data_IF_269480145921
#
_entry.id   IF_269480145921
#
_cell.length_a   1.000
_cell.length_b   1.000
_cell.length_c   1.000
_cell.angle_alpha   90.00
_cell.angle_beta   90.00
_cell.angle_gamma   90.00
#
_symmetry.space_group_name_H-M   'P 1'
#
loop_
_entity.id
_entity.type
_entity.pdbx_description
1 polymer ?
#
# COMPACT_ATOMS: atom_id res chain seq x y z
N UNK A 1 -19.61 -9.23 -0.45
CA UNK A 1 -19.14 -8.97 0.39
C UNK A 1 -17.52 -8.32 -0.11
N UNK A 2 -17.34 -7.14 1.46
CA UNK A 2 -16.33 -6.02 0.72
C UNK A 2 -15.16 -6.39 1.24
N UNK A 3 -14.08 -6.28 0.77
CA UNK A 3 -12.37 -6.23 0.52
C UNK A 3 -11.66 -5.10 0.95
N UNK A 4 -10.83 -5.31 2.11
CA UNK A 4 -9.94 -4.47 1.55
C UNK A 4 -8.59 -4.66 1.81
N UNK A 5 -8.24 -4.53 0.63
CA UNK A 5 -6.42 -5.14 0.51
C UNK A 5 -5.16 -3.66 0.85
N UNK A 6 -4.42 -4.08 1.50
CA UNK A 6 -3.17 -3.73 1.85
C UNK A 6 -2.05 -3.51 1.11
N UNK A 7 -1.82 -2.82 0.41
CA UNK A 7 -0.15 -2.83 0.16
C UNK A 7 0.96 -1.83 0.68
N UNK A 8 1.85 -2.90 1.60
CA UNK A 8 2.76 -1.78 2.05
C UNK A 8 3.95 -2.55 1.27
N UNK A 9 5.42 -1.73 1.93
CA UNK A 9 6.45 -1.70 1.55
C UNK A 9 7.43 -0.08 1.45
N UNK A 10 8.49 -0.45 1.37
CA UNK A 10 9.18 0.99 0.85
C UNK A 10 9.34 1.56 -0.36
N UNK A 11 9.66 3.03 -0.37
CA UNK A 11 9.67 3.71 -1.41
C UNK A 11 10.57 2.92 -2.65
N UNK A 12 9.49 3.09 -4.11
CA UNK A 12 10.69 2.22 -5.23
C UNK A 12 9.91 1.13 -5.23
N UNK A 13 9.19 0.33 -4.34
CA UNK A 13 9.01 -1.12 -4.51
C UNK A 13 8.32 -1.54 -5.42
N UNK A 14 7.51 -0.32 -5.75
CA UNK A 14 6.04 -0.51 -6.88
C UNK A 14 5.04 -0.25 -6.40
N UNK A 15 4.83 0.21 -5.12
CA UNK A 15 3.34 -0.64 -4.22
C UNK A 15 2.09 0.67 -5.38
N UNK A 16 2.25 1.84 -5.63
CA UNK A 16 1.36 2.73 -6.13
C UNK A 16 1.15 1.93 -7.47
N UNK A 17 1.85 1.65 -8.62
CA UNK A 17 1.52 1.28 -10.09
C UNK A 17 0.88 -0.75 -9.92
N UNK A 18 1.49 -1.31 -8.68
CA UNK A 18 0.69 -2.52 -8.48
C UNK A 18 -0.99 -2.09 -8.10
N UNK A 19 -1.08 -1.27 -7.00
CA UNK A 19 -2.25 -0.74 -6.71
C UNK A 19 -3.15 -0.31 -7.76
N UNK A 20 -2.86 0.38 -8.72
CA UNK A 20 -3.55 0.91 -9.92
C UNK A 20 -3.65 -0.41 -10.61
N UNK A 21 -2.88 -1.71 -10.85
CA UNK A 21 -2.75 -2.79 -12.38
C UNK A 21 -4.08 -3.72 -10.85
N UNK A 22 -4.39 -3.72 -8.96
CA UNK A 22 -4.86 -4.06 -8.29
C UNK A 22 -6.56 -3.86 -8.94
N UNK A 23 -6.71 -2.36 -8.88
CA UNK A 23 -8.29 -1.68 -9.26
C UNK A 23 -8.45 -1.79 -10.12
N UNK A 24 -7.61 -1.76 -11.38
CA UNK A 24 -8.42 -2.45 -12.83
C UNK A 24 -8.61 -4.14 -12.94
N UNK A 25 -7.80 -4.98 -12.13
CA UNK A 25 -8.20 -6.68 -12.20
C UNK A 25 -9.26 -6.23 -11.04
N UNK A 26 -9.63 -5.75 -10.49
CA UNK A 26 -11.08 -6.14 -9.42
C UNK A 26 -12.19 -5.30 -10.10
N UNK A 27 -13.30 -5.70 -9.73
CA UNK A 27 -14.75 -5.26 -10.02
C UNK A 27 -14.88 -4.11 -8.98
N UNK A 28 -15.63 -3.17 -9.42
CA UNK A 28 -16.08 -2.00 -7.97
C UNK A 28 -15.21 -1.67 -7.06
N UNK A 29 -13.76 -1.24 -7.50
CA UNK A 29 -13.07 -1.12 -6.78
C UNK A 29 -11.93 0.22 -6.84
N UNK A 30 -11.92 0.71 -5.20
CA UNK A 30 -11.80 2.61 -4.83
C UNK A 30 -10.37 2.06 -4.57
N UNK A 31 -9.53 3.07 -5.02
CA UNK A 31 -7.79 3.05 -4.52
C UNK A 31 -7.86 4.39 -4.06
N UNK A 32 -6.65 4.16 -2.96
CA UNK A 32 -6.53 5.39 -1.95
C UNK A 32 -5.26 5.18 -1.91
N UNK A 33 -4.05 5.80 -2.42
CA UNK A 33 -2.98 5.84 -2.06
C UNK A 33 -2.49 7.36 -1.24
N UNK A 34 -2.06 6.24 0.64
CA UNK A 34 -1.53 7.15 1.66
C UNK A 34 -0.88 8.63 1.37
N UNK A 35 -0.26 8.78 0.58
CA UNK A 35 0.72 9.88 0.21
C UNK A 35 -0.69 11.12 -0.61
N UNK A 36 -1.38 10.70 -0.76
CA UNK A 36 -2.12 11.95 -1.30
C UNK A 36 -3.35 12.29 -0.07
N UNK A 37 -3.24 11.41 0.89
CA UNK A 37 -3.67 12.42 2.33
C UNK A 37 -2.55 12.95 3.19
N UNK A 38 -1.61 13.61 2.59
CA UNK A 38 -0.33 14.14 3.30
C UNK A 38 0.06 15.22 1.88
N UNK A 39 -0.22 15.26 0.92
CA UNK A 39 -0.05 16.09 0.19
C UNK A 39 -0.22 18.07 0.35
N UNK A 40 1.45 18.33 1.16
CA UNK A 40 0.78 19.77 1.65
C UNK A 40 2.43 20.40 1.37
N UNK A 41 2.10 21.65 0.83
CA UNK A 41 3.70 22.38 0.45
C UNK A 41 3.75 23.74 1.15
N UNK A 42 4.78 24.27 2.37
CA UNK A 42 6.20 23.05 1.93
C UNK A 42 5.66 21.84 2.41
N UNK A 43 6.31 20.90 2.56
CA UNK A 43 5.92 19.29 2.90
C UNK A 43 6.80 19.28 4.64
N UNK A 44 5.87 19.14 5.49
CA UNK A 44 6.84 19.04 6.61
C UNK A 44 6.45 17.95 8.08
N UNK A 45 6.91 17.10 8.15
CA UNK A 45 6.62 16.57 9.03
C UNK A 45 6.85 16.71 10.68
N UNK A 46 5.52 16.74 11.06
CA UNK A 46 5.38 17.42 12.98
C UNK A 46 4.70 16.04 13.15
N UNK A 47 4.51 15.96 14.95
CA UNK A 47 3.47 14.61 15.46
C UNK A 47 2.11 15.17 14.87
N UNK A 48 2.03 15.76 14.47
CA UNK A 48 0.48 16.69 14.20
C UNK A 48 0.25 16.15 13.03
N UNK A 49 1.07 16.80 12.07
CA UNK A 49 0.51 16.14 10.87
C UNK A 49 0.80 14.77 10.38
N UNK A 50 1.60 13.77 11.39
CA UNK A 50 1.53 12.20 11.15
C UNK A 50 -0.04 11.87 11.75
N UNK A 51 -0.13 12.65 12.80
CA UNK A 51 -1.89 12.56 13.17
C UNK A 51 -2.78 12.62 12.42
N UNK A 52 -2.70 13.82 12.18
CA UNK A 52 -4.07 13.87 10.45
C UNK A 52 -4.33 13.04 9.61
N UNK A 53 -2.54 12.57 8.58
CA UNK A 53 -2.90 12.16 7.47
C UNK A 53 -3.52 10.58 7.87
N UNK A 54 -3.16 9.83 9.28
CA UNK A 54 -3.85 8.79 9.80
C UNK A 54 -5.65 9.05 9.67
N UNK A 55 -5.64 10.20 10.11
CA UNK A 55 -7.32 11.04 10.41
C UNK A 55 -7.57 10.93 8.90
N UNK A 56 -6.80 10.75 8.14
CA UNK A 56 -7.75 11.51 6.42
C UNK A 56 -7.37 10.42 5.84
N UNK A 57 -6.60 8.92 6.18
CA UNK A 57 -6.62 7.90 5.51
C UNK A 57 -7.80 7.10 6.07
N UNK A 58 -8.05 7.40 7.93
CA UNK A 58 -9.22 6.62 8.02
C UNK A 58 -10.62 6.89 7.48
N UNK A 59 -10.95 8.56 7.25
CA UNK A 59 -11.88 9.28 6.94
C UNK A 59 -12.17 8.33 5.42
N UNK A 60 -11.42 8.52 4.43
CA UNK A 60 -11.54 8.44 3.15
C UNK A 60 -11.96 6.66 3.09
N UNK A 61 -11.10 6.06 3.63
CA UNK A 61 -11.31 4.39 3.54
C UNK A 61 -12.55 4.20 4.22
N UNK A 62 -12.96 4.69 5.05
CA UNK A 62 -14.37 4.69 5.75
C UNK A 62 -15.53 4.99 5.18
N UNK A 63 -15.75 6.32 4.09
CA UNK A 63 -16.16 6.56 2.81
C UNK A 63 -16.55 4.92 1.96
N UNK A 64 -15.56 4.98 1.69
CA UNK A 64 -15.25 3.86 0.55
C UNK A 64 -15.83 2.55 1.41
N UNK A 65 -15.53 2.39 2.11
CA UNK A 65 -16.15 0.87 3.27
C UNK A 65 -17.52 1.41 3.56
N UNK A 66 -18.34 2.74 3.78
CA UNK A 66 -19.76 2.81 3.55
C UNK A 66 -20.42 2.90 2.09
N UNK A 67 -19.76 2.85 1.08
CA UNK A 67 -20.52 2.95 0.12
C UNK A 67 -20.56 1.68 -0.90
N UNK A 68 -22.33 1.62 -1.08
CA UNK A 68 -22.99 0.42 -2.02
C UNK A 68 -22.13 -0.02 -3.10
N UNK A 69 -21.66 0.78 -4.03
CA UNK A 69 -21.23 0.81 -5.31
C UNK A 69 -19.72 0.39 -5.21
N UNK A 70 -19.21 0.09 -4.22
CA UNK A 70 -17.59 -0.30 -3.52
C UNK A 70 -17.55 -1.53 -3.09
N UNK A 71 -17.08 -2.21 -4.06
CA UNK A 71 -16.66 -3.73 -3.40
C UNK A 71 -15.55 -4.07 -2.99
N UNK A 72 -14.55 -3.86 -3.97
CA UNK A 72 -12.55 -3.72 -3.42
C UNK A 72 -12.48 -3.01 -3.29
N UNK A 73 -11.08 -1.91 -2.04
CA UNK A 73 -10.82 -1.05 -1.75
C UNK A 73 -9.15 -2.08 -1.57
N UNK A 74 -8.55 -0.82 -2.21
CA UNK A 74 -6.91 -0.78 -2.59
C UNK A 74 -6.67 0.01 -1.42
N UNK A 75 -5.38 0.20 -0.81
CA UNK A 75 -5.12 0.98 0.26
C UNK A 75 -3.65 0.49 0.05
N UNK A 76 -2.72 1.38 -0.41
CA UNK A 76 -1.21 1.32 -0.75
C UNK A 76 -0.46 2.59 0.15
N UNK A 77 0.55 2.66 0.87
CA UNK A 77 0.95 3.78 1.60
C UNK A 77 2.71 2.98 2.37
N UNK A 78 3.22 3.48 2.64
CA UNK A 78 4.69 3.41 3.59
C UNK A 78 4.53 3.24 4.88
N UNK A 79 4.13 1.71 5.73
CA UNK A 79 4.20 1.41 6.97
C UNK A 79 4.94 0.63 7.29
N UNK A 80 5.99 1.38 7.72
CA UNK A 80 7.58 1.10 8.04
C UNK A 80 7.24 -0.46 9.12
N UNK A 81 6.30 0.36 10.18
CA UNK A 81 5.96 -0.59 11.58
C UNK A 81 4.68 -1.21 11.44
N UNK A 82 4.41 -2.22 11.77
CA UNK A 82 3.18 -3.06 11.90
C UNK A 82 1.94 -2.64 12.51
N UNK A 83 2.24 -1.64 13.39
CA UNK A 83 1.28 -1.29 14.31
C UNK A 83 0.52 0.03 13.43
N UNK A 84 1.92 0.68 12.71
CA UNK A 84 1.27 1.91 11.79
C UNK A 84 -0.62 1.26 10.50
N UNK A 85 -0.37 -0.13 10.43
CA UNK A 85 -1.30 -0.84 9.68
C UNK A 85 -2.43 -0.91 10.86
N UNK A 86 -2.14 -1.38 11.93
CA UNK A 86 -2.79 -2.41 12.77
C UNK A 86 -3.86 -1.34 13.73
N UNK A 87 -3.21 0.20 13.46
CA UNK A 87 -4.02 1.64 14.42
C UNK A 87 -5.21 1.98 13.02
N UNK A 88 -4.65 2.06 11.91
CA UNK A 88 -5.17 2.19 10.88
C UNK A 88 -6.97 1.56 10.63
N UNK A 89 -6.63 -0.01 11.00
CA UNK A 89 -7.42 -1.05 11.33
C UNK A 89 -8.40 -0.72 12.31
N UNK A 90 -7.64 -0.96 13.24
CA UNK A 90 -8.49 -0.84 14.70
C UNK A 90 -9.59 0.38 14.63
N UNK A 91 -8.89 0.91 13.77
CA UNK A 91 -10.09 2.49 13.48
C UNK A 91 -11.23 2.51 12.27
N UNK A 92 -11.15 1.52 11.59
CA UNK A 92 -12.09 1.20 10.58
C UNK A 92 -13.28 0.86 10.71
N UNK A 93 -14.78 0.79 10.15
CA UNK A 93 -15.53 0.49 10.51
C UNK A 93 -15.73 -1.20 9.62
N UNK A 94 -14.98 -2.28 9.94
CA UNK A 94 -14.55 -3.22 9.42
C UNK A 94 -15.91 -4.25 9.12
N UNK A 95 -16.52 -4.35 10.09
CA UNK A 95 -17.51 -5.20 10.28
C UNK A 95 -17.37 -7.21 9.33
N UNK A 96 -17.89 -7.10 8.51
CA UNK A 96 -17.73 -8.58 7.91
C UNK A 96 -16.55 -8.27 6.69
N UNK A 97 -15.86 -7.19 6.74
CA UNK A 97 -15.01 -6.52 5.32
C UNK A 97 -13.99 -7.52 5.61
N UNK A 98 -13.55 -8.47 4.22
CA UNK A 98 -12.35 -9.51 4.62
C UNK A 98 -10.87 -8.45 4.29
N UNK A 99 -9.78 -8.48 5.05
CA UNK A 99 -8.96 -7.77 5.23
C UNK A 99 -7.70 -8.61 4.73
N UNK A 100 -6.90 -8.34 3.12
CA UNK A 100 -6.08 -9.52 3.16
C UNK A 100 -4.44 -7.59 2.99
N UNK A 101 -3.80 -8.33 3.78
CA UNK A 101 -2.46 -7.55 4.01
C UNK A 101 -1.02 -8.23 3.06
N UNK A 102 -0.38 -7.32 2.08
CA UNK A 102 0.37 -7.78 1.47
C UNK A 102 1.70 -6.64 1.45
N UNK A 103 3.47 -7.38 1.58
CA UNK A 103 4.10 -6.52 1.40
C UNK A 103 4.90 -6.75 0.59
N UNK A 104 4.96 -5.69 -0.13
CA UNK A 104 5.93 -5.86 -1.21
C UNK A 104 7.33 -5.68 -0.91
N UNK A 105 8.73 -6.58 -0.93
CA UNK A 105 9.77 -6.87 -1.37
C UNK A 105 10.59 -6.10 -2.34
N UNK A 106 11.68 -6.17 -2.25
CA UNK A 106 12.59 -5.92 -3.41
C UNK A 106 14.53 -6.11 -3.03
N UNK A 107 15.43 -6.21 -3.82
CA UNK A 107 16.28 -6.25 -3.62
C UNK A 107 16.97 -4.80 -3.68
N UNK A 108 17.74 -4.65 -2.55
CA UNK A 108 18.56 -2.51 -2.13
C UNK A 108 18.75 -2.56 -4.29
N UNK A 109 19.33 -3.73 -4.76
CA UNK A 109 19.53 -2.73 -6.53
C UNK A 109 18.48 -2.70 -7.35
N UNK A 110 17.38 -3.06 -6.50
CA UNK A 110 16.03 -2.78 -7.84
C UNK A 110 15.55 -1.94 -6.99
N UNK A 111 15.80 -1.75 -6.30
CA UNK A 111 15.07 -0.19 -5.57
C UNK A 111 15.87 0.39 -6.01
N UNK A 112 17.25 0.78 -5.91
CA UNK A 112 17.75 1.92 -6.75
C UNK A 112 17.55 2.42 -7.87
N UNK A 113 17.44 0.93 -8.70
CA UNK A 113 17.67 1.09 -10.38
C UNK A 113 15.89 1.86 -10.36
N UNK A 114 14.79 1.34 -9.65
CA UNK A 114 13.44 2.36 -9.88
C UNK A 114 14.03 3.18 -9.61
N UNK A 115 14.45 3.84 -8.21
CA UNK A 115 14.34 5.19 -7.45
C UNK A 115 15.09 5.97 -8.52
N UNK A 116 15.87 5.47 -9.43
CA UNK A 116 16.93 6.27 -10.25
C UNK A 116 16.08 7.09 -11.45
N UNK A 117 15.33 6.16 -12.20
CA UNK A 117 14.24 6.20 -12.71
C UNK A 117 13.41 7.34 -12.84
N UNK A 118 12.45 7.20 -11.38
CA UNK A 118 11.83 8.01 -10.71
C UNK A 118 12.21 9.73 -10.94
N UNK A 119 13.44 9.64 -10.34
CA UNK A 119 14.49 10.97 -9.86
C UNK A 119 14.91 11.44 -11.87
N UNK A 120 15.11 10.48 -12.50
CA UNK A 120 15.26 10.78 -14.14
C UNK A 120 14.20 11.57 -14.53
N UNK A 121 12.62 10.82 -14.20
CA UNK A 121 11.53 11.60 -14.79
C UNK A 121 10.94 12.87 -13.96
N UNK A 122 11.88 13.46 -13.17
CA UNK A 122 11.57 14.08 -12.17
C UNK A 122 10.59 14.28 -11.20
N UNK A 123 10.18 12.52 -10.69
CA UNK A 123 9.07 12.47 -9.97
C UNK A 123 9.64 12.67 -8.10
N UNK A 124 10.71 12.27 -8.05
CA UNK A 124 11.28 12.46 -6.49
C UNK A 124 12.83 13.36 -6.65
N UNK A 125 13.31 13.51 -5.73
CA UNK A 125 14.38 14.31 -4.82
C UNK A 125 15.08 12.73 -4.48
N UNK A 126 16.44 13.42 -4.97
CA UNK A 126 17.57 12.36 -4.47
C UNK A 126 17.52 11.68 -3.09
N UNK A 127 17.32 12.02 -2.49
CA UNK A 127 17.51 11.87 -0.70
C UNK A 127 16.64 10.00 -1.09
N UNK A 128 15.76 10.41 -1.43
CA UNK A 128 14.72 9.45 -1.30
C UNK A 128 15.48 8.01 -1.08
N UNK A 129 16.57 7.77 -2.24
CA UNK A 129 17.22 6.55 -2.36
C UNK A 129 18.12 6.51 -0.73
N UNK A 130 18.62 7.10 -0.28
CA UNK A 130 19.58 6.26 1.01
C UNK A 130 17.97 6.17 1.86
N UNK A 131 17.11 6.88 2.46
CA UNK A 131 15.63 6.96 3.38
C UNK A 131 15.79 5.28 2.69
N UNK A 132 14.78 5.22 1.51
CA UNK A 132 14.24 3.68 1.01
C UNK A 132 15.08 2.46 1.40
N UNK A 133 16.28 2.56 1.04
CA UNK A 133 17.61 1.85 1.33
C UNK A 133 17.90 1.10 3.19
N UNK A 134 17.60 2.37 3.57
CA UNK A 134 17.76 1.93 4.94
C UNK A 134 16.31 1.91 5.89
N UNK A 135 15.37 1.89 5.29
CA UNK A 135 14.02 1.40 5.45
C UNK A 135 14.13 -0.42 5.08
N UNK A 136 14.73 -0.62 4.24
CA UNK A 136 14.45 -2.04 3.86
C UNK A 136 14.50 -3.08 4.54
N UNK A 137 15.39 -3.24 5.91
CA UNK A 137 15.23 -4.15 7.64
C UNK A 137 14.19 -4.36 7.81
N UNK A 138 13.39 -2.81 7.94
CA UNK A 138 12.43 -3.11 8.47
C UNK A 138 11.31 -3.59 7.88
N UNK A 139 10.99 -3.99 6.89
CA UNK A 139 10.17 -4.87 6.14
C UNK A 139 10.26 -6.32 6.08
N UNK A 140 11.55 -6.62 6.29
CA UNK A 140 12.19 -8.09 6.88
C UNK A 140 11.64 -8.61 7.61
N UNK A 141 10.83 -7.58 8.79
CA UNK A 141 10.88 -8.03 10.17
C UNK A 141 9.27 -8.75 9.89
N UNK A 142 8.57 -9.29 10.96
CA UNK A 142 6.91 -9.88 11.00
C UNK A 142 5.99 -8.52 10.82
N UNK A 143 5.42 -8.50 9.31
CA UNK A 143 4.48 -7.19 9.15
C UNK A 143 3.28 -7.90 9.19
N UNK A 144 3.07 -9.33 9.66
CA UNK A 144 1.57 -9.32 9.63
C UNK A 144 1.23 -9.35 8.84
N UNK A 145 1.82 -9.75 7.27
CA UNK A 145 1.27 -9.82 6.42
C UNK A 145 1.89 -10.66 5.04
N UNK A 146 1.52 -11.14 4.28
CA UNK A 146 2.27 -11.92 3.08
C UNK A 146 3.11 -10.93 2.19
N UNK A 147 4.24 -11.45 2.06
CA UNK A 147 5.27 -10.89 1.27
C UNK A 147 5.74 -11.09 0.10
N UNK A 148 5.80 -10.72 -0.58
CA UNK A 148 6.08 -10.99 -2.32
C UNK A 148 6.98 -10.10 -2.99
N UNK A 149 7.82 -10.96 -3.10
CA UNK A 149 9.12 -10.09 -3.88
C UNK A 149 8.94 -10.00 -5.29
N UNK A 150 9.16 -8.47 -5.59
CA UNK A 150 8.91 -7.88 -6.98
C UNK A 150 10.05 -7.39 -7.73
N UNK A 151 11.34 -8.58 -7.32
CA UNK A 151 12.30 -8.34 -8.51
C UNK A 151 11.46 -9.07 -9.59
N UNK A 152 12.34 -8.54 -10.70
CA UNK A 152 12.11 -9.36 -12.11
C UNK A 152 10.55 -9.17 -12.53
N UNK A 153 9.72 -8.83 -11.63
CA UNK A 153 8.64 -8.59 -11.96
C UNK A 153 7.99 -7.39 -12.29
N UNK A 154 6.81 -7.06 -13.33
CA UNK A 154 5.82 -5.97 -13.59
C UNK A 154 4.85 -5.61 -12.38
N UNK A 155 4.50 -4.38 -12.47
CA UNK A 155 3.57 -4.17 -11.85
C UNK A 155 2.35 -5.04 -12.05
N UNK A 156 1.93 -5.52 -13.11
CA UNK A 156 0.59 -6.41 -13.78
C UNK A 156 0.81 -7.43 -13.34
N UNK A 157 1.79 -8.16 -13.31
CA UNK A 157 2.11 -10.23 -12.83
C UNK A 157 2.05 -9.72 -11.32
N UNK A 158 2.98 -8.78 -10.59
CA UNK A 158 2.86 -8.90 -8.87
C UNK A 158 1.48 -8.35 -8.81
N UNK A 159 0.37 -7.80 -9.32
CA UNK A 159 -0.78 -7.59 -9.00
C UNK A 159 -1.63 -8.92 -9.33
N UNK A 160 -1.79 -9.21 -10.75
CA UNK A 160 -2.61 -10.96 -10.70
C UNK A 160 -2.05 -11.68 -9.37
N UNK A 161 -1.03 -11.79 -9.60
CA UNK A 161 -0.59 -12.44 -8.18
C UNK A 161 -1.15 -12.13 -7.20
N UNK A 162 -1.45 -10.89 -6.43
CA UNK A 162 -1.70 -10.55 -5.50
C UNK A 162 -3.55 -10.75 -5.69
N UNK A 163 -4.38 -10.31 -6.59
CA UNK A 163 -5.32 -11.01 -6.98
C UNK A 163 -6.02 -12.08 -6.83
N UNK A 164 -5.05 -13.25 -7.40
CA UNK A 164 -4.99 -14.48 -7.40
C UNK A 164 -4.94 -15.21 -6.14
N UNK A 165 -4.11 -14.50 -4.94
CA UNK A 165 -4.17 -14.70 -3.52
C UNK A 165 -5.39 -14.72 -3.13
N UNK A 166 -5.80 -13.24 -2.93
CA UNK A 166 -7.43 -12.52 -2.23
C UNK A 166 -8.42 -13.52 -3.50
N UNK A 167 -8.56 -14.08 -4.02
CA UNK A 167 -10.03 -14.71 -4.55
C UNK A 167 -9.93 -15.97 -4.43
N UNK A 168 -8.52 -16.93 -3.92
CA UNK A 168 -8.32 -18.30 -3.43
C UNK A 168 -8.87 -18.28 -1.86
N UNK A 169 -8.68 -17.02 -1.08
CA UNK A 169 -8.63 -16.95 0.45
C UNK A 169 -10.85 -16.70 0.35
N UNK A 170 -11.54 -16.62 -0.97
CA UNK A 170 -13.00 -17.00 -0.70
C UNK A 170 -13.36 -17.99 -0.50
N UNK A 171 -12.86 -18.46 -2.01
CA UNK A 171 -12.86 -20.17 -2.32
C UNK A 171 -12.60 -21.06 -0.89
N UNK A 172 -11.86 -21.03 0.34
CA UNK A 172 -11.70 -21.78 1.58
C UNK A 172 -12.44 -21.52 2.69
N UNK A 173 -13.64 -20.15 2.58
CA UNK A 173 -14.79 -19.90 3.31
C UNK A 173 -15.79 -20.01 2.77
N UNK A 174 -16.03 -20.53 1.74
CA UNK A 174 -17.18 -20.93 1.38
C UNK A 174 -17.75 -21.98 1.16
#
# INVERSE_FOLDING_TARGET
>A
MKRLILINGTMGVGKSAVSRCIQRLLPACALLDGDWCWNVYPFSVTEESKRRVIDHIVTVLSGYLGCADVENIVFCWVMQRREIAENILASLPLGDVKVSRFTLTASPETVVARLRGDIAAGLRDEDVIARSVAYLPLYAQDMGSVKLATDGLSAEETAREIARIVQREEKHEA
#
